data_IF_233236245657
#
_entry.id   IF_233236245657
#
_cell.length_a   1.000
_cell.length_b   1.000
_cell.length_c   1.000
_cell.angle_alpha   90.00
_cell.angle_beta   90.00
_cell.angle_gamma   90.00
#
_symmetry.space_group_name_H-M   'P 1'
#
loop_
_entity.id
_entity.type
_entity.pdbx_description
1 polymer ?
#
# COMPACT_ATOMS: atom_id res chain seq x y z
N UNK A 1 -48.34 -17.98 26.65
CA UNK A 1 -47.42 -17.96 27.98
C UNK A 1 -46.79 -19.17 26.74
N UNK A 2 -45.42 -18.80 25.96
CA UNK A 2 -44.19 -19.52 25.85
C UNK A 2 -43.31 -18.64 24.99
N UNK A 3 -42.15 -18.74 25.37
CA UNK A 3 -41.12 -17.48 25.11
C UNK A 3 -40.40 -18.21 24.30
N UNK A 4 -40.25 -16.92 23.33
CA UNK A 4 -39.62 -16.58 22.35
C UNK A 4 -38.04 -16.35 23.26
N UNK A 5 -36.90 -17.24 22.65
CA UNK A 5 -35.42 -17.23 22.99
C UNK A 5 -34.55 -16.92 21.32
N UNK A 6 -34.57 -15.73 21.48
CA UNK A 6 -33.69 -14.67 20.36
C UNK A 6 -32.38 -15.06 21.36
N UNK A 7 -31.59 -16.05 20.69
CA UNK A 7 -30.32 -16.07 21.16
C UNK A 7 -29.57 -14.64 20.65
N UNK A 8 -29.50 -13.49 21.66
CA UNK A 8 -28.47 -12.53 21.33
C UNK A 8 -26.98 -13.27 21.30
N UNK A 9 -26.20 -13.05 20.26
CA UNK A 9 -24.87 -13.39 19.85
C UNK A 9 -24.58 -11.79 20.93
N UNK A 10 -23.66 -12.49 21.84
CA UNK A 10 -22.74 -11.88 22.67
C UNK A 10 -21.74 -11.23 21.84
N UNK A 11 -22.18 -9.75 21.72
CA UNK A 11 -20.46 -8.95 21.41
C UNK A 11 -19.76 -8.66 22.97
N UNK A 12 -19.14 -9.66 22.87
CA UNK A 12 -17.64 -9.60 23.54
C UNK A 12 -16.09 -10.21 23.00
N UNK A 13 -15.48 -8.52 22.96
CA UNK A 13 -14.48 -8.87 22.34
C UNK A 13 -14.42 -7.40 21.83
N UNK A 14 -13.50 -6.54 21.97
CA UNK A 14 -12.33 -6.20 21.01
C UNK A 14 -11.58 -6.88 20.26
N UNK A 15 -11.96 -7.35 19.09
CA UNK A 15 -10.21 -7.84 18.80
C UNK A 15 -9.33 -6.97 18.41
N UNK A 16 -8.42 -6.76 18.64
CA UNK A 16 -7.79 -5.26 18.23
C UNK A 16 -7.59 -5.77 16.96
N UNK A 17 -7.81 -4.73 15.85
CA UNK A 17 -7.46 -4.67 14.29
C UNK A 17 -6.43 -5.55 14.36
N UNK A 18 -5.50 -5.94 13.56
CA UNK A 18 -4.65 -6.87 13.16
C UNK A 18 -3.82 -5.35 12.01
N UNK A 19 -3.53 -4.44 12.83
CA UNK A 19 -2.94 -3.07 11.50
C UNK A 19 -1.76 -3.78 10.47
N UNK A 20 -1.34 -3.07 9.93
CA UNK A 20 -0.34 -3.35 8.65
C UNK A 20 0.86 -2.44 9.39
N UNK A 21 2.25 -3.06 8.76
CA UNK A 21 3.26 -2.86 9.50
C UNK A 21 4.02 -1.71 8.09
N UNK A 22 4.82 -0.98 8.83
CA UNK A 22 5.28 0.18 8.16
C UNK A 22 6.82 -0.67 8.12
N UNK A 23 7.57 -0.43 6.62
CA UNK A 23 8.60 -0.88 6.79
C UNK A 23 10.09 -0.29 7.48
N UNK A 24 10.25 -0.90 8.09
CA UNK A 24 11.91 -0.77 9.39
C UNK A 24 11.26 -0.25 10.40
N UNK A 25 10.36 0.39 10.58
CA UNK A 25 9.70 1.43 11.50
C UNK A 25 8.37 0.89 12.59
N UNK A 26 8.23 1.61 13.25
CA UNK A 26 6.76 1.58 14.12
C UNK A 26 5.42 1.92 12.96
N UNK A 27 4.51 1.87 13.20
CA UNK A 27 3.27 2.42 11.94
C UNK A 27 3.53 3.81 12.50
N UNK A 28 3.35 4.68 13.16
CA UNK A 28 3.11 6.08 13.63
C UNK A 28 4.45 6.27 13.84
N UNK A 29 5.69 6.07 13.91
CA UNK A 29 6.95 6.41 13.53
C UNK A 29 6.71 7.78 12.75
N UNK A 30 7.77 8.97 13.01
CA UNK A 30 7.88 10.14 12.10
C UNK A 30 7.76 9.92 10.32
N UNK A 31 6.79 10.41 9.57
CA UNK A 31 7.24 10.25 7.99
C UNK A 31 7.52 11.48 7.56
N UNK A 32 8.66 11.54 7.24
CA UNK A 32 8.80 12.47 6.38
C UNK A 32 8.60 12.34 4.86
N UNK A 33 7.34 13.29 4.23
CA UNK A 33 7.35 12.65 2.66
C UNK A 33 8.34 13.42 1.79
N UNK A 34 9.20 12.91 1.04
CA UNK A 34 10.24 14.39 0.43
C UNK A 34 8.71 14.68 -0.89
N UNK A 35 10.03 15.58 -1.26
CA UNK A 35 9.23 16.98 -2.26
C UNK A 35 9.23 16.01 -3.81
N UNK A 36 7.58 16.77 -4.07
CA UNK A 36 7.47 16.23 -5.16
C UNK A 36 8.00 17.43 -6.37
N UNK A 37 8.65 16.63 -7.73
CA UNK A 37 9.36 16.96 -8.75
C UNK A 37 8.17 18.62 -8.89
N UNK A 38 9.31 18.85 -9.89
CA UNK A 38 9.21 20.57 -10.18
C UNK A 38 8.31 21.32 -9.57
N UNK A 39 8.39 21.19 -8.14
CA UNK A 39 7.65 22.17 -7.32
C UNK A 39 6.35 22.16 -6.92
N UNK A 40 5.42 20.97 -7.65
CA UNK A 40 4.17 20.40 -7.95
C UNK A 40 4.10 20.23 -6.74
N UNK A 41 2.98 20.73 -6.02
CA UNK A 41 1.89 20.72 -5.27
C UNK A 41 1.16 18.91 -5.14
N UNK A 42 1.11 18.60 -3.81
CA UNK A 42 0.50 17.16 -3.72
C UNK A 42 -1.48 17.63 -4.31
N UNK A 43 -1.41 16.96 -5.43
CA UNK A 43 -2.87 16.63 -5.75
C UNK A 43 -4.13 16.03 -5.16
N UNK A 44 -3.85 15.69 -3.55
CA UNK A 44 -4.82 15.36 -3.12
C UNK A 44 -4.75 13.65 -3.54
N UNK A 45 -4.21 13.08 -4.31
CA UNK A 45 -4.48 11.38 -4.84
C UNK A 45 -2.83 10.90 -4.24
N UNK A 46 -3.18 9.13 -3.85
CA UNK A 46 -2.30 8.90 -3.36
C UNK A 46 -2.74 7.43 -4.68
N UNK A 47 -1.36 7.06 -5.36
CA UNK A 47 -1.07 5.72 -6.15
C UNK A 47 -0.40 4.49 -4.74
N UNK A 48 -1.62 3.91 -4.72
CA UNK A 48 -1.51 2.31 -3.65
C UNK A 48 -0.68 1.49 -5.22
N UNK A 49 0.20 1.46 -5.29
CA UNK A 49 1.06 -0.04 -5.71
C UNK A 49 1.13 -1.10 -5.04
N UNK A 50 0.72 -2.14 -5.52
CA UNK A 50 1.37 -3.23 -5.00
C UNK A 50 2.83 -3.77 -5.61
N UNK A 51 3.51 -4.88 -5.10
CA UNK A 51 5.18 -4.52 -4.92
C UNK A 51 4.81 -5.85 -6.68
N UNK A 52 4.87 -6.75 -5.76
CA UNK A 52 5.24 -7.81 -6.85
C UNK A 52 4.23 -7.99 -7.92
N UNK A 53 4.75 -8.20 -8.98
CA UNK A 53 3.56 -8.45 -10.58
C UNK A 53 3.64 -6.96 -10.82
N UNK A 54 3.90 -5.46 -9.77
CA UNK A 54 3.59 -4.25 -10.27
C UNK A 54 4.62 -3.91 -10.50
N UNK A 55 5.39 -4.07 -9.77
CA UNK A 55 6.51 -2.88 -9.63
C UNK A 55 8.24 -3.78 -9.97
N UNK A 56 7.90 -5.06 -9.44
CA UNK A 56 9.23 -5.89 -9.60
C UNK A 56 8.39 -7.62 -9.78
N UNK A 57 9.23 -8.05 -10.52
CA UNK A 57 8.77 -9.24 -10.87
C UNK A 57 8.36 -10.30 -9.84
N UNK A 58 7.14 -10.53 -10.08
CA UNK A 58 6.55 -12.21 -8.92
C UNK A 58 7.25 -12.81 -9.23
N UNK A 59 7.01 -14.02 -8.12
CA UNK A 59 7.48 -15.11 -7.98
C UNK A 59 6.79 -15.72 -7.33
N UNK A 60 6.26 -17.43 -7.59
CA UNK A 60 5.48 -17.84 -6.53
C UNK A 60 5.84 -18.56 -5.48
N UNK A 61 7.15 -18.29 -5.10
CA UNK A 61 8.35 -19.15 -4.28
C UNK A 61 8.09 -17.48 -3.49
N UNK A 62 7.40 -16.07 -3.45
CA UNK A 62 7.83 -15.26 -3.28
C UNK A 62 9.50 -14.86 -3.59
N UNK A 63 9.62 -13.31 -3.80
CA UNK A 63 11.35 -12.66 -3.83
C UNK A 63 11.42 -12.47 -2.36
N UNK A 64 12.70 -13.50 -2.07
CA UNK A 64 13.02 -13.86 -0.86
C UNK A 64 14.70 -13.06 -0.50
N UNK A 65 15.44 -12.53 -1.74
CA UNK A 65 16.43 -12.13 -1.26
C UNK A 65 16.76 -10.86 -2.03
N UNK A 66 17.63 -10.34 -1.96
CA UNK A 66 17.81 -9.03 -2.34
C UNK A 66 18.30 -8.99 -4.27
N UNK A 67 18.93 -10.31 -4.51
CA UNK A 67 19.53 -10.75 -5.62
C UNK A 67 18.26 -10.62 -6.24
N UNK A 68 17.07 -11.56 -6.02
CA UNK A 68 15.66 -11.76 -7.12
C UNK A 68 14.95 -10.31 -7.05
N UNK A 69 15.27 -9.34 -6.59
CA UNK A 69 14.81 -8.17 -6.73
C UNK A 69 15.02 -7.45 -8.24
N UNK A 70 14.03 -7.44 -9.07
CA UNK A 70 14.11 -7.45 -10.38
C UNK A 70 13.05 -6.47 -10.72
N UNK A 71 12.94 -5.21 -11.34
CA UNK A 71 12.30 -3.84 -11.57
C UNK A 71 11.03 -4.71 -12.77
N UNK A 72 10.27 -4.68 -13.09
CA UNK A 72 9.71 -4.37 -13.70
C UNK A 72 9.93 -3.55 -14.99
N UNK A 73 9.74 -3.97 -16.31
CA UNK A 73 10.03 -2.89 -17.40
C UNK A 73 9.46 -1.06 -17.17
N UNK A 74 9.90 -0.30 -18.03
CA UNK A 74 9.62 0.97 -17.14
C UNK A 74 9.19 1.65 -16.09
N UNK A 75 9.32 0.53 -14.76
CA UNK A 75 8.95 0.90 -13.35
C UNK A 75 9.07 2.33 -12.73
N UNK A 76 10.25 2.09 -13.12
CA UNK A 76 10.64 3.72 -12.68
C UNK A 76 10.48 4.88 -12.77
N UNK A 77 10.60 4.91 -14.34
CA UNK A 77 9.88 6.01 -14.87
C UNK A 77 8.38 6.24 -14.81
N UNK A 78 7.39 5.03 -14.88
CA UNK A 78 6.11 5.57 -14.45
C UNK A 78 5.91 5.75 -12.99
N UNK A 79 6.86 5.34 -12.20
CA UNK A 79 6.64 5.72 -10.74
C UNK A 79 6.85 7.81 -10.98
N UNK A 80 8.20 7.68 -11.04
CA UNK A 80 8.36 9.16 -11.65
C UNK A 80 7.61 9.75 -12.61
N UNK A 81 6.89 9.36 -13.49
CA UNK A 81 5.82 10.13 -14.22
C UNK A 81 4.25 10.28 -12.95
N UNK A 82 4.20 9.20 -12.59
CA UNK A 82 2.93 9.94 -10.88
C UNK A 82 3.47 11.00 -10.41
N UNK A 83 4.79 10.57 -9.77
CA UNK A 83 4.75 12.22 -8.92
C UNK A 83 5.19 13.37 -9.72
N UNK A 84 5.47 13.28 -10.88
CA UNK A 84 5.56 14.32 -11.62
C UNK A 84 4.02 15.00 -11.68
N UNK A 85 2.91 14.08 -11.99
CA UNK A 85 1.73 14.46 -12.03
C UNK A 85 1.60 14.84 -10.87
N UNK A 86 1.77 14.82 -9.53
CA UNK A 86 1.31 15.05 -8.09
C UNK A 86 1.33 14.14 -7.31
N UNK A 87 1.32 12.79 -7.45
CA UNK A 87 0.33 11.73 -7.04
C UNK A 87 1.83 11.34 -6.12
N UNK A 88 1.12 10.99 -4.42
CA UNK A 88 2.05 10.35 -3.09
C UNK A 88 2.19 9.21 -3.80
N UNK A 89 3.34 8.45 -3.70
CA UNK A 89 3.32 6.67 -4.03
C UNK A 89 3.61 6.13 -2.56
N UNK A 90 2.75 5.04 -2.40
CA UNK A 90 2.66 4.09 -1.59
C UNK A 90 2.15 2.92 -1.73
N UNK A 91 3.46 1.75 -1.30
CA UNK A 91 3.47 0.50 -1.81
C UNK A 91 2.45 0.06 -0.76
N UNK A 92 1.71 -1.11 -1.35
CA UNK A 92 0.76 -1.72 -0.42
C UNK A 92 0.86 -3.57 -0.65
N UNK A 93 1.98 -4.31 0.20
CA UNK A 93 2.62 -5.35 -0.47
C UNK A 93 1.33 -6.44 0.83
N UNK A 94 1.36 -7.81 0.57
CA UNK A 94 1.30 -9.17 1.06
C UNK A 94 2.36 -9.57 1.24
N UNK A 95 3.13 -9.84 2.49
CA UNK A 95 3.94 -10.11 2.68
C UNK A 95 4.10 -11.23 3.72
N UNK A 96 3.52 -12.50 3.80
CA UNK A 96 2.74 -13.60 4.72
C UNK A 96 3.99 -14.41 5.46
N UNK A 97 5.28 -14.70 4.28
CA UNK A 97 6.13 -15.16 5.03
C UNK A 97 6.98 -15.11 6.36
N UNK A 98 6.97 -13.81 6.50
CA UNK A 98 7.41 -13.10 7.86
C UNK A 98 6.83 -13.79 9.19
N UNK A 99 5.67 -13.62 9.13
CA UNK A 99 4.33 -14.60 10.31
C UNK A 99 4.96 -15.78 10.48
N UNK A 100 5.02 -16.03 9.50
CA UNK A 100 5.24 -17.69 9.19
C UNK A 100 6.87 -18.16 9.67
N UNK A 101 7.81 -17.27 10.10
CA UNK A 101 8.82 -17.38 10.61
C UNK A 101 9.67 -17.97 9.75
N UNK A 102 9.94 -17.75 8.21
CA UNK A 102 10.46 -18.14 6.88
C UNK A 102 11.50 -16.36 6.83
N UNK A 103 10.91 -15.38 7.18
CA UNK A 103 11.92 -14.29 6.92
C UNK A 103 12.28 -13.20 8.23
N UNK A 104 13.12 -12.80 8.69
CA UNK A 104 12.93 -11.58 9.32
C UNK A 104 12.35 -10.15 8.86
N UNK A 105 11.41 -9.11 9.54
CA UNK A 105 11.51 -8.25 9.34
C UNK A 105 12.93 -7.13 8.55
N UNK A 106 14.13 -7.48 9.10
CA UNK A 106 15.35 -7.27 8.29
C UNK A 106 15.65 -7.19 7.00
N UNK A 107 15.43 -8.65 6.51
CA UNK A 107 15.04 -9.31 5.04
C UNK A 107 14.77 -8.63 4.43
N UNK A 108 12.98 -7.86 4.64
CA UNK A 108 11.86 -7.56 4.18
C UNK A 108 12.61 -6.55 3.72
N UNK A 109 13.01 -5.60 4.53
CA UNK A 109 13.84 -3.98 4.88
C UNK A 109 14.72 -4.06 3.48
N UNK A 110 15.97 -5.00 3.61
CA UNK A 110 16.93 -5.00 2.63
C UNK A 110 15.90 -5.36 0.71
N UNK A 111 15.51 -5.87 1.18
CA UNK A 111 14.61 -6.28 0.13
C UNK A 111 14.08 -4.54 -0.66
N UNK A 112 12.94 -3.99 -0.01
CA UNK A 112 12.75 -2.88 0.05
C UNK A 112 13.67 -1.75 -0.51
N UNK A 113 15.11 -1.59 0.25
CA UNK A 113 15.91 -0.50 -0.40
C UNK A 113 16.39 -0.97 -1.41
N UNK A 114 16.69 -2.37 -1.54
CA UNK A 114 16.89 -2.69 -3.13
C UNK A 114 16.14 -2.23 -4.30
N UNK A 115 14.98 -2.81 -4.13
CA UNK A 115 13.73 -1.78 -4.76
C UNK A 115 13.62 -0.46 -5.01
N UNK A 116 14.15 0.12 -4.17
CA UNK A 116 14.14 2.06 -3.60
C UNK A 116 15.34 2.70 -4.48
N UNK A 117 16.08 1.50 -4.30
CA UNK A 117 17.57 2.06 -4.98
C UNK A 117 17.68 1.96 -6.71
N UNK A 118 17.54 0.87 -6.81
CA UNK A 118 16.59 0.64 -8.10
C UNK A 118 16.02 1.62 -9.08
N UNK A 119 14.75 1.58 -8.32
CA UNK A 119 13.84 2.88 -8.86
C UNK A 119 14.53 3.92 -9.11
N UNK A 120 15.35 4.23 -8.14
CA UNK A 120 15.98 5.82 -8.36
C UNK A 120 17.29 5.81 -9.47
N UNK A 121 17.64 4.65 -9.36
CA UNK A 121 18.67 4.11 -10.83
C UNK A 121 17.74 4.50 -11.79
N UNK A 122 16.57 4.16 -12.23
CA UNK A 122 16.21 4.27 -13.35
C UNK A 122 15.63 5.37 -13.62
N UNK A 123 15.07 6.06 -12.60
CA UNK A 123 14.55 7.66 -13.06
C UNK A 123 14.57 8.27 -11.39
N UNK A 124 15.48 9.52 -11.20
CA UNK A 124 15.60 10.03 -10.11
C UNK A 124 14.47 10.58 -9.33
N UNK A 125 13.47 10.63 -9.61
CA UNK A 125 11.85 11.11 -9.44
C UNK A 125 11.48 9.68 -8.80
N UNK A 126 11.84 8.88 -9.16
CA UNK A 126 11.11 7.93 -8.82
C UNK A 126 10.92 7.04 -6.90
N UNK A 127 10.55 8.11 -6.22
CA UNK A 127 10.62 8.07 -4.84
C UNK A 127 9.80 7.43 -4.31
N UNK A 128 9.73 6.74 -3.65
CA UNK A 128 8.34 6.25 -2.84
C UNK A 128 8.23 6.56 -1.56
N UNK A 129 7.12 7.21 -1.10
CA UNK A 129 6.62 7.90 -0.21
C UNK A 129 6.53 7.30 0.99
N UNK A 130 5.60 5.87 1.02
CA UNK A 130 5.30 5.03 1.75
C UNK A 130 5.49 3.58 1.68
N UNK A 131 6.02 3.00 2.57
CA UNK A 131 6.11 1.28 2.30
C UNK A 131 5.04 0.43 3.23
N UNK A 132 3.58 0.27 3.44
CA UNK A 132 2.96 -0.73 4.08
C UNK A 132 3.16 -2.10 3.55
N UNK A 133 3.45 -3.00 4.79
CA UNK A 133 3.06 -4.80 4.67
C UNK A 133 2.02 -5.04 5.50
N UNK A 134 1.67 -6.10 5.11
CA UNK A 134 1.08 -7.29 5.84
C UNK A 134 1.42 -8.50 6.04
N UNK A 135 2.16 -8.42 7.05
CA UNK A 135 2.96 -10.08 7.40
C UNK A 135 2.36 -11.26 7.83
N UNK A 136 0.40 -11.01 7.70
CA UNK A 136 -0.27 -12.08 7.93
C UNK A 136 -0.58 -12.95 7.18
N UNK A 137 -0.90 -13.97 7.44
CA UNK A 137 -1.71 -15.35 6.60
C UNK A 137 -2.80 -15.16 6.56
N UNK A 138 -3.06 -16.21 5.11
CA UNK A 138 -4.54 -15.48 5.29
C UNK A 138 -5.91 -16.03 5.60
N UNK A 139 -5.64 -16.94 6.57
CA UNK A 139 -6.35 -17.42 8.01
C UNK A 139 -6.20 -16.49 8.67
N UNK A 140 -5.29 -15.87 9.17
CA UNK A 140 -5.34 -15.13 10.18
C UNK A 140 -6.60 -13.47 10.10
N UNK A 141 -7.53 -13.89 9.04
CA UNK A 141 -8.34 -12.79 8.96
C UNK A 141 -8.07 -11.50 8.97
N UNK A 142 -6.35 -10.62 9.07
CA UNK A 142 -6.30 -9.60 9.22
C UNK A 142 -6.46 -8.38 9.06
N UNK A 143 -7.01 -7.28 8.95
CA UNK A 143 -7.61 -6.19 8.07
C UNK A 143 -6.21 -5.57 7.76
N UNK A 144 -4.91 -5.91 7.92
CA UNK A 144 -4.47 -5.24 7.04
C UNK A 144 -4.13 -6.11 5.61
N UNK A 145 -4.37 -7.06 5.47
CA UNK A 145 -4.56 -8.24 4.46
C UNK A 145 -5.52 -7.86 3.53
N UNK A 146 -4.91 -7.58 2.62
CA UNK A 146 -5.46 -7.61 1.14
C UNK A 146 -6.41 -8.96 0.49
N UNK A 147 -7.18 -9.25 0.72
CA UNK A 147 -8.60 -7.50 -0.10
C UNK A 147 -9.17 -6.75 1.08
N UNK A 148 -8.75 -6.94 2.31
CA UNK A 148 -9.57 -6.03 3.68
C UNK A 148 -8.46 -4.73 3.22
N UNK A 149 -9.11 -3.55 3.53
CA UNK A 149 -8.32 -2.18 2.62
C UNK A 149 -7.24 -1.68 3.57
N UNK A 150 -7.31 -2.43 5.05
CA UNK A 150 -6.26 -1.78 5.91
C UNK A 150 -4.93 -1.16 5.44
N UNK A 151 -4.43 -1.64 4.69
CA UNK A 151 -3.25 -0.69 4.51
C UNK A 151 -3.13 0.58 3.92
N UNK A 152 -4.83 0.50 2.93
CA UNK A 152 -4.89 1.61 2.16
C UNK A 152 -5.18 2.98 3.25
N UNK A 153 -6.77 2.23 4.15
CA UNK A 153 -6.53 3.05 4.96
C UNK A 153 -5.72 3.75 5.87
N UNK A 154 -4.45 2.93 5.98
CA UNK A 154 -3.06 3.28 7.29
C UNK A 154 -2.93 4.36 6.06
N UNK A 155 -2.05 3.82 4.62
CA UNK A 155 -1.20 5.06 4.03
C UNK A 155 -2.04 6.47 3.69
N UNK A 156 -3.39 6.47 4.18
CA UNK A 156 -3.84 7.76 3.56
C UNK A 156 -3.75 8.24 4.87
N UNK A 157 -4.40 8.11 5.45
CA UNK A 157 -4.28 8.97 7.24
C UNK A 157 -2.38 9.54 7.27
N UNK A 158 -1.78 8.17 7.56
CA UNK A 158 -0.38 8.34 7.69
C UNK A 158 -0.14 9.76 6.12
N UNK A 159 0.01 9.46 5.24
CA UNK A 159 0.28 10.60 3.91
C UNK A 159 -0.60 12.19 5.02
N UNK A 160 -1.36 12.32 4.51
CA UNK A 160 -2.42 13.03 5.07
C UNK A 160 -1.95 13.84 5.92
N UNK A 161 -1.92 12.94 7.29
CA UNK A 161 -1.29 13.74 8.81
C UNK A 161 0.30 14.09 8.31
N UNK A 162 1.15 13.43 7.68
CA UNK A 162 2.39 14.05 6.83
C UNK A 162 2.61 14.98 6.47
N UNK A 163 1.50 15.36 5.56
CA UNK A 163 1.62 16.72 4.61
C UNK A 163 1.43 17.69 5.77
N UNK A 164 0.49 17.44 6.58
CA UNK A 164 0.28 18.62 7.65
C UNK A 164 1.39 18.58 8.68
N UNK A 165 1.93 17.66 9.42
CA UNK A 165 2.88 17.58 10.34
C UNK A 165 4.30 16.36 10.30
N UNK A 166 5.28 16.27 10.09
CA UNK A 166 5.70 14.77 10.26
C UNK A 166 6.00 14.25 11.43
N UNK A 167 5.28 14.67 12.45
CA UNK A 167 5.68 14.11 13.95
C UNK A 167 4.86 12.73 13.88
N UNK A 168 4.23 12.48 13.30
CA UNK A 168 3.09 12.01 13.43
C UNK A 168 2.54 12.01 15.09
N UNK A 169 2.83 13.08 15.92
CA UNK A 169 2.20 13.40 17.59
C UNK A 169 0.86 12.97 17.51
N UNK A 170 0.46 12.28 18.24
CA UNK A 170 -1.29 12.27 18.90
C UNK A 170 -1.90 11.34 17.47
N UNK A 171 -1.04 10.84 16.03
CA UNK A 171 -2.43 10.39 15.25
C UNK A 171 -2.56 8.74 15.82
N UNK A 172 -3.96 8.41 16.04
CA UNK A 172 -4.61 7.35 16.29
C UNK A 172 -5.39 7.05 14.92
N UNK A 173 -4.73 5.67 14.38
CA UNK A 173 -5.30 5.61 13.28
C UNK A 173 -6.21 4.62 13.54
N UNK A 174 -7.45 4.57 12.74
CA UNK A 174 -8.78 4.29 12.41
C UNK A 174 -8.84 3.59 11.15
N UNK A 175 -9.86 2.10 11.66
CA UNK A 175 -9.91 1.10 10.11
C UNK A 175 -11.56 0.72 10.16
N UNK A 176 -11.51 0.89 9.18
CA UNK A 176 -12.95 0.17 8.95
C UNK A 176 -14.61 1.26 9.17
N UNK A 177 -15.52 0.72 10.21
CA UNK A 177 -16.33 1.81 9.97
C UNK A 177 -16.07 2.89 11.52
N UNK A 178 -14.69 2.42 12.07
CA UNK A 178 -14.52 3.54 12.94
C UNK A 178 -14.45 4.41 12.38
N UNK A 179 -13.79 4.88 10.98
CA UNK A 179 -13.11 5.92 10.49
C UNK A 179 -14.51 6.19 9.57
N UNK A 180 -15.18 7.33 10.20
CA UNK A 180 -16.43 7.55 10.27
C UNK A 180 -16.05 8.98 8.76
N UNK A 181 -14.73 9.91 8.93
CA UNK A 181 -15.27 11.29 7.99
C UNK A 181 -13.85 10.76 7.24
N UNK A 182 -14.30 9.52 6.29
CA UNK A 182 -12.51 9.75 5.60
C UNK A 182 -12.84 10.60 4.12
N UNK A 183 -11.66 11.02 3.97
CA UNK A 183 -11.46 11.87 2.58
C UNK A 183 -11.91 11.17 1.38
N UNK A 184 -12.30 12.64 0.40
CA UNK A 184 -12.37 12.30 -0.98
C UNK A 184 -11.20 11.26 -1.70
N UNK A 185 -11.32 10.01 -2.24
CA UNK A 185 -10.26 9.09 -2.81
C UNK A 185 -10.75 8.92 -4.35
N UNK A 186 -11.48 10.14 -4.78
CA UNK A 186 -11.76 10.16 -6.17
C UNK A 186 -10.73 10.35 -7.27
N UNK A 187 -9.31 11.09 -6.29
CA UNK A 187 -8.29 11.43 -7.59
C UNK A 187 -7.16 9.98 -6.96
N UNK A 188 -7.52 9.39 -6.04
CA UNK A 188 -6.73 8.01 -5.70
C UNK A 188 -6.61 6.76 -6.52
N UNK A 189 -5.81 6.12 -7.00
CA UNK A 189 -5.93 4.63 -8.09
C UNK A 189 -4.72 3.21 -6.42
N UNK A 190 -5.30 2.10 -6.93
CA UNK A 190 -4.59 1.20 -6.94
C UNK A 190 -4.57 0.48 -8.11
N UNK A 191 -3.27 0.21 -8.33
CA UNK A 191 -2.53 -0.87 -9.36
C UNK A 191 -2.12 -1.98 -8.35
N UNK A 192 -2.72 -3.38 -9.25
CA UNK A 192 -2.51 -4.72 -8.55
C UNK A 192 -2.94 -5.50 -9.94
N UNK A 193 -2.08 -6.77 -9.62
CA UNK A 193 -2.03 -7.66 -10.56
C UNK A 193 -3.15 -8.82 -10.17
N UNK A 194 -3.44 -8.55 -9.42
CA UNK A 194 -4.39 -10.33 -8.78
C UNK A 194 -5.97 -9.22 -8.04
N UNK A 195 -6.98 -10.24 -8.07
CA UNK A 195 -8.19 -9.37 -7.70
C UNK A 195 -8.43 -9.54 -6.29
N UNK A 196 -7.40 -9.79 -5.98
CA UNK A 196 -7.00 -9.21 -3.84
C UNK A 196 -6.75 -7.72 -4.25
N UNK A 197 -5.92 -7.15 -4.66
CA UNK A 197 -5.97 -5.89 -4.98
C UNK A 197 -7.28 -5.05 -5.17
N UNK A 198 -7.76 -5.62 -6.64
CA UNK A 198 -9.01 -4.89 -7.13
C UNK A 198 -10.02 -4.78 -5.58
N UNK A 199 -10.23 -5.92 -4.74
CA UNK A 199 -11.40 -6.41 -3.53
C UNK A 199 -10.53 -4.97 -2.39
N UNK A 200 -9.47 -4.96 -2.48
CA UNK A 200 -8.73 -4.11 -1.45
C UNK A 200 -9.13 -2.66 -2.11
N UNK A 201 -9.05 -2.55 -3.53
CA UNK A 201 -9.22 -1.27 -3.70
C UNK A 201 -10.55 -0.66 -4.11
N UNK A 202 -11.75 -1.74 -3.92
CA UNK A 202 -13.03 -1.45 -4.20
C UNK A 202 -13.45 -0.90 -2.65
N UNK A 203 -12.90 -2.14 -1.85
CA UNK A 203 -14.11 -1.83 -0.12
C UNK A 203 -13.58 -0.82 0.39
N UNK A 204 -11.89 0.05 0.01
CA UNK A 204 -11.60 1.76 0.41
C UNK A 204 -12.81 2.76 -0.16
N UNK A 205 -12.66 2.50 -1.40
CA UNK A 205 -13.28 3.31 -2.48
C UNK A 205 -12.52 4.27 -3.65
N UNK A 206 -11.25 3.18 -4.09
CA UNK A 206 -10.36 4.26 -4.79
C UNK A 206 -10.34 3.31 -6.63
N UNK A 207 -10.10 3.85 -7.42
CA UNK A 207 -10.28 3.63 -8.81
C UNK A 207 -9.30 2.38 -8.59
N UNK A 208 -10.26 1.31 -8.78
CA UNK A 208 -8.65 -0.52 -9.03
C UNK A 208 -8.53 -0.83 -10.55
N UNK A 209 -7.27 -0.49 -10.48
CA UNK A 209 -6.42 -1.08 -12.00
C UNK A 209 -5.42 -2.25 -12.11
N UNK A 210 -6.29 -3.00 -12.95
CA UNK A 210 -5.53 -4.44 -12.78
C UNK A 210 -4.78 -4.50 -14.14
N UNK A 211 -3.44 -4.62 -13.90
CA UNK A 211 -2.15 -5.19 -14.97
C UNK A 211 -1.82 -6.14 -15.04
N UNK A 212 -1.42 -6.44 -16.37
CA UNK A 212 -0.80 -8.10 -16.16
C UNK A 212 0.80 -7.96 -16.14
N UNK A 213 1.08 -9.03 -14.45
CA UNK A 213 2.26 -9.23 -14.26
C UNK A 213 3.56 -9.33 -14.63
N UNK A 214 3.59 -9.14 -16.20
CA UNK A 214 4.73 -8.98 -16.74
C UNK A 214 5.33 -7.55 -17.32
N UNK A 215 4.09 -6.71 -17.20
CA UNK A 215 4.28 -5.76 -17.83
C UNK A 215 4.53 -4.08 -16.13
N UNK A 216 3.54 -4.69 -15.18
CA UNK A 216 3.15 -3.74 -14.12
C UNK A 216 2.38 -2.70 -14.23
N UNK A 217 2.98 -1.65 -13.71
CA UNK A 217 2.27 -0.30 -13.68
C UNK A 217 3.16 0.24 -14.94
N UNK A 218 3.58 -0.08 -16.40
CA UNK A 218 3.82 0.51 -17.07
C UNK A 218 3.04 0.41 -17.74
N UNK A 219 1.62 -1.07 -17.76
CA UNK A 219 0.89 -0.79 -19.16
C UNK A 219 -0.07 0.26 -18.85
N UNK A 220 -0.24 0.20 -17.38
CA UNK A 220 -1.69 1.24 -16.81
C UNK A 220 -1.63 2.58 -16.49
N UNK A 221 -0.34 2.88 -16.52
CA UNK A 221 0.03 4.73 -16.64
C UNK A 221 -0.61 5.61 -17.49
N UNK A 222 -0.98 5.66 -18.57
CA UNK A 222 -1.37 6.10 -19.73
C UNK A 222 -3.11 6.35 -19.10
N UNK A 223 -3.75 5.08 -18.26
CA UNK A 223 -4.94 5.25 -17.84
C UNK A 223 -5.13 6.42 -16.82
N UNK A 224 -3.79 6.16 -16.63
CA UNK A 224 -3.81 6.57 -14.73
C UNK A 224 -3.73 8.37 -15.12
N UNK A 225 -2.85 8.97 -16.14
CA UNK A 225 -2.49 10.08 -16.42
C UNK A 225 -3.16 10.69 -17.28
N UNK A 226 -4.62 10.27 -17.74
CA UNK A 226 -5.18 10.77 -18.94
C UNK A 226 -4.66 10.79 -20.82
N UNK A 227 -2.84 9.55 -20.73
CA UNK A 227 -2.64 10.17 -21.78
C UNK A 227 -3.01 8.51 -22.92
N UNK A 228 -3.21 9.36 -24.76
CA UNK A 228 -3.26 8.24 -25.04
C UNK A 228 -1.66 8.32 -25.69
N UNK A 229 -0.96 7.00 -25.16
CA UNK A 229 0.36 6.77 -25.92
C UNK A 229 -0.05 5.96 -27.45
#
# INVERSE_FOLDING_TARGET
MTSSRRRSRLTTGCDAVLAPHRDDVELTSPLKLPELPNESAWNGGIAYLDRDGVIIEGSENYVNTIDEVVLLPDSAKSIGDLRRAGYRICVVTNQSPINRGIWSSSNLSMIHDRMCQLLLLGDKDALIDLILFSPYAPWEGAWARKPYPGMLEAGRQLIDAASAESSMRGLALKFGDDWINRPDESTSVMVGDRGVDMSAAARFGVDGILCDPNKGLAEVIGSILGGSY
#
